data_IF_067895667694
#
_entry.id   IF_067895667694
#
_cell.length_a   1.000
_cell.length_b   1.000
_cell.length_c   1.000
_cell.angle_alpha   90.00
_cell.angle_beta   90.00
_cell.angle_gamma   90.00
#
_symmetry.space_group_name_H-M   'P 1'
#
loop_
_entity.id
_entity.type
_entity.pdbx_description
1 polymer ?
#
# COMPACT_ATOMS: atom_id res chain seq x y z
N UNK A 1 -0.97 4.71 -16.24
CA UNK A 1 0.45 4.19 -15.28
C UNK A 1 0.83 5.27 -14.26
N UNK A 2 0.60 5.94 -13.60
CA UNK A 2 0.96 7.33 -13.17
C UNK A 2 0.49 7.87 -11.54
N UNK A 3 0.07 6.97 -11.07
CA UNK A 3 -0.54 7.28 -9.76
C UNK A 3 -0.12 6.21 -8.42
N UNK A 4 0.02 5.22 -9.13
CA UNK A 4 0.40 3.99 -8.56
C UNK A 4 1.86 4.09 -7.49
N UNK A 5 2.57 4.93 -7.40
CA UNK A 5 3.91 5.10 -6.79
C UNK A 5 4.28 5.37 -5.46
N UNK A 6 2.54 6.34 -5.31
CA UNK A 6 2.22 7.13 -4.12
C UNK A 6 1.58 6.64 -3.33
N UNK A 7 0.51 5.42 -3.67
CA UNK A 7 -0.56 4.92 -2.88
C UNK A 7 0.00 3.89 -2.78
N UNK A 8 1.28 3.38 -3.09
CA UNK A 8 1.77 2.31 -2.67
C UNK A 8 2.76 2.79 -1.60
N UNK A 9 3.66 3.29 -1.53
CA UNK A 9 4.01 4.39 0.04
C UNK A 9 3.26 4.52 0.92
N UNK A 10 2.60 4.95 0.13
CA UNK A 10 1.46 5.83 1.44
C UNK A 10 1.09 4.20 2.32
N UNK A 11 0.51 3.06 1.41
CA UNK A 11 0.18 2.49 2.00
C UNK A 11 1.03 1.23 2.95
N UNK A 12 2.65 1.52 2.63
CA UNK A 12 3.61 0.99 3.47
C UNK A 12 4.15 1.48 4.96
N UNK A 13 3.24 2.82 4.47
CA UNK A 13 3.91 3.91 5.54
C UNK A 13 2.48 4.20 6.60
N UNK A 14 1.47 4.12 6.36
CA UNK A 14 0.32 3.88 7.05
C UNK A 14 0.24 3.15 8.45
N UNK A 15 0.36 3.36 9.33
CA UNK A 15 -0.81 3.11 10.72
C UNK A 15 -1.97 2.84 9.74
N UNK A 16 -2.49 1.78 10.52
CA UNK A 16 -4.49 1.52 10.47
C UNK A 16 -4.72 2.71 10.92
N UNK A 17 -5.30 3.29 9.70
CA UNK A 17 -5.92 4.36 9.61
C UNK A 17 -6.36 5.75 8.31
N UNK A 18 -7.73 5.19 8.30
CA UNK A 18 -8.40 6.02 7.28
C UNK A 18 -7.73 6.69 6.28
N UNK A 19 -7.24 5.60 5.16
CA UNK A 19 -6.88 5.84 3.54
C UNK A 19 -8.53 5.87 2.90
N UNK A 20 -9.01 7.06 2.90
CA UNK A 20 -9.93 7.19 2.25
C UNK A 20 -9.53 7.37 0.54
N UNK A 21 -9.16 6.70 -0.29
CA UNK A 21 -9.21 7.41 -2.00
C UNK A 21 -10.57 7.75 -2.15
N UNK A 22 -11.88 7.88 -1.88
CA UNK A 22 -13.05 8.08 -2.43
C UNK A 22 -13.35 9.51 -1.92
N UNK A 23 -13.10 10.18 -3.27
CA UNK A 23 -14.02 11.54 -3.47
C UNK A 23 -13.40 12.76 -2.53
N UNK A 24 -12.13 13.20 -3.95
CA UNK A 24 -11.91 14.04 -4.14
C UNK A 24 -11.85 14.50 -5.72
N UNK A 25 -12.99 14.67 -6.49
CA UNK A 25 -13.51 14.84 -7.41
C UNK A 25 -12.08 15.90 -8.40
N UNK A 26 -12.12 15.88 -9.62
CA UNK A 26 -11.51 17.04 -10.50
C UNK A 26 -9.61 17.06 -10.62
N UNK A 27 -9.09 16.12 -11.12
CA UNK A 27 -8.25 17.37 -12.14
C UNK A 27 -7.94 16.30 -13.30
N UNK A 28 -8.95 16.30 -14.47
CA UNK A 28 -8.33 16.95 -15.76
C UNK A 28 -6.98 17.88 -15.87
N UNK A 29 -5.91 17.46 -15.38
CA UNK A 29 -4.60 17.56 -15.90
C UNK A 29 -3.97 16.85 -16.43
N UNK A 30 -4.49 16.47 -17.93
CA UNK A 30 -3.14 15.37 -18.68
C UNK A 30 -1.77 16.01 -18.26
N UNK A 31 -0.77 15.33 -17.57
CA UNK A 31 0.72 15.23 -17.57
C UNK A 31 1.31 15.86 -16.45
N UNK A 32 0.51 15.83 -15.19
CA UNK A 32 1.30 15.86 -13.45
C UNK A 32 1.66 14.85 -13.39
N UNK A 33 2.57 14.24 -13.36
CA UNK A 33 3.07 13.05 -12.49
C UNK A 33 3.98 13.45 -11.18
N UNK A 34 2.84 13.58 -9.92
CA UNK A 34 4.21 13.61 -8.89
C UNK A 34 5.70 12.77 -8.97
N UNK A 35 6.75 13.14 -8.72
CA UNK A 35 7.77 12.44 -8.77
C UNK A 35 7.71 11.49 -7.36
N UNK A 36 8.82 10.40 -7.66
CA UNK A 36 8.91 9.39 -6.30
C UNK A 36 9.02 10.00 -5.31
N UNK A 37 8.53 10.09 -4.03
CA UNK A 37 8.76 10.18 -2.90
C UNK A 37 10.09 10.74 -2.59
N UNK A 38 10.84 9.87 -2.90
CA UNK A 38 12.35 9.55 -2.66
C UNK A 38 13.09 10.94 -3.44
N UNK A 39 12.55 11.41 -4.49
CA UNK A 39 12.84 12.90 -5.85
C UNK A 39 12.37 13.75 -4.84
N UNK A 40 11.22 13.79 -4.27
CA UNK A 40 11.07 14.55 -3.41
C UNK A 40 11.64 14.87 -1.88
N UNK A 41 11.75 14.05 -1.08
CA UNK A 41 12.75 13.86 0.00
C UNK A 41 14.52 14.88 -0.42
N UNK A 42 14.83 14.44 -1.62
CA UNK A 42 16.11 14.65 -2.02
C UNK A 42 16.00 16.61 -2.58
N UNK A 43 15.27 16.86 -2.52
CA UNK A 43 14.97 18.06 -3.61
C UNK A 43 15.24 19.80 -2.19
N UNK A 44 15.85 20.27 -2.86
CA UNK A 44 15.96 21.74 -1.76
C UNK A 44 14.47 22.25 -1.22
N UNK A 45 14.41 22.38 -0.18
CA UNK A 45 13.24 22.97 0.63
C UNK A 45 12.38 23.35 -0.43
N UNK A 46 12.89 24.85 -0.63
CA UNK A 46 11.93 25.50 -1.79
C UNK A 46 12.01 25.63 -3.00
N UNK A 47 12.32 24.31 -3.62
CA UNK A 47 11.48 23.72 -5.03
C UNK A 47 10.70 22.86 -4.13
N UNK A 48 10.54 21.74 -3.42
CA UNK A 48 9.73 20.73 -2.59
C UNK A 48 8.59 21.80 -2.39
N UNK A 49 8.54 22.99 -1.67
CA UNK A 49 7.36 24.05 -1.41
C UNK A 49 6.63 24.48 -2.68
N UNK A 50 7.24 25.20 -3.47
CA UNK A 50 6.83 25.58 -4.94
C UNK A 50 6.04 24.59 -5.78
N UNK A 51 6.71 23.03 -5.71
CA UNK A 51 6.23 21.61 -6.29
C UNK A 51 4.88 21.66 -6.10
N UNK A 52 4.88 21.51 -4.26
CA UNK A 52 3.42 21.16 -3.06
C UNK A 52 2.72 21.84 -3.45
N UNK A 53 2.93 23.77 -3.70
CA UNK A 53 1.95 24.79 -4.10
C UNK A 53 0.97 24.67 -5.43
N UNK A 54 1.87 23.53 -6.87
CA UNK A 54 0.90 23.46 -7.44
C UNK A 54 0.17 22.40 -7.29
N UNK A 55 -0.21 21.66 -6.28
CA UNK A 55 -1.10 20.87 -6.23
C UNK A 55 -2.44 21.18 -5.61
N UNK A 56 -3.82 20.57 -5.55
CA UNK A 56 -5.03 20.85 -5.21
C UNK A 56 -4.78 20.56 -3.61
N UNK A 57 -5.67 21.76 -2.70
CA UNK A 57 -5.02 21.53 -1.43
C UNK A 57 -5.16 20.16 -0.76
N UNK A 58 -6.42 19.25 -0.68
CA UNK A 58 -6.46 17.74 0.00
C UNK A 58 -5.55 17.34 -0.67
N UNK A 59 -4.70 16.99 -1.53
CA UNK A 59 -3.60 16.15 -2.23
C UNK A 59 -1.83 16.93 -1.72
N UNK A 60 -1.45 18.39 -1.33
CA UNK A 60 -0.56 18.54 -1.08
C UNK A 60 -0.48 18.20 0.64
N UNK A 61 -1.52 18.43 1.22
CA UNK A 61 -2.23 17.86 2.54
C UNK A 61 -1.46 16.09 2.98
N UNK A 62 -2.37 15.65 2.28
CA UNK A 62 -1.71 14.21 1.87
C UNK A 62 0.01 13.95 2.02
N UNK A 63 0.23 14.57 0.93
CA UNK A 63 1.70 14.34 0.06
C UNK A 63 2.87 14.98 1.37
N UNK A 64 2.18 16.21 2.13
CA UNK A 64 3.05 16.70 3.47
C UNK A 64 2.81 15.71 4.47
N UNK A 65 2.07 15.05 4.91
CA UNK A 65 1.74 14.17 5.58
C UNK A 65 2.76 12.96 5.43
N UNK A 66 2.91 12.42 4.52
CA UNK A 66 3.59 11.42 3.53
C UNK A 66 4.79 11.51 3.96
N UNK A 67 5.18 12.60 3.71
CA UNK A 67 6.99 13.42 3.83
C UNK A 67 6.99 12.84 5.29
N UNK A 68 6.60 13.77 6.39
CA UNK A 68 6.18 14.26 7.75
C UNK A 68 6.70 12.46 7.93
N UNK A 69 5.68 11.21 7.67
CA UNK A 69 6.01 10.16 8.02
C UNK A 69 7.00 9.57 8.12
N UNK A 70 7.33 9.75 6.57
CA UNK A 70 8.60 9.38 5.94
C UNK A 70 9.77 9.74 6.77
N UNK A 71 10.30 10.62 7.27
CA UNK A 71 11.05 11.29 7.64
C UNK A 71 10.99 10.53 9.00
N UNK A 72 9.96 10.37 9.81
CA UNK A 72 10.03 9.89 11.17
C UNK A 72 10.37 8.34 11.25
N UNK A 73 10.65 7.87 9.91
CA UNK A 73 11.09 6.50 9.72
C UNK A 73 12.69 6.19 10.06
N UNK A 74 12.98 5.15 10.55
CA UNK A 74 14.49 4.58 10.92
C UNK A 74 14.75 3.97 9.66
N UNK A 75 16.39 4.65 9.72
CA UNK A 75 17.05 3.61 8.50
C UNK A 75 16.57 2.27 7.53
N UNK A 76 15.96 1.55 8.48
CA UNK A 76 15.89 -0.08 8.61
C UNK A 76 14.39 0.11 7.85
N UNK A 77 13.61 0.64 8.62
CA UNK A 77 12.10 0.61 8.17
C UNK A 77 12.35 1.65 6.84
N UNK A 78 13.28 2.82 6.47
CA UNK A 78 12.78 3.12 5.15
C UNK A 78 13.69 2.36 4.15
N UNK A 79 14.83 1.39 4.42
CA UNK A 79 15.25 0.34 3.35
C UNK A 79 14.44 -1.02 3.30
N UNK A 80 13.90 -1.21 3.97
CA UNK A 80 12.74 -1.92 3.57
C UNK A 80 12.01 -1.63 2.56
N UNK A 81 10.86 -0.14 2.75
CA UNK A 81 10.11 0.16 1.95
C UNK A 81 10.73 0.52 0.45
N UNK A 82 12.24 0.63 0.50
CA UNK A 82 12.47 0.52 -1.08
C UNK A 82 12.81 -0.86 -1.45
N UNK A 83 13.20 -1.76 -0.80
CA UNK A 83 13.32 -3.48 -1.26
C UNK A 83 11.73 -3.25 -1.44
N UNK A 84 10.96 -2.87 -1.15
CA UNK A 84 9.70 -3.30 -1.40
C UNK A 84 8.76 -2.78 -2.53
N UNK A 85 9.38 -1.47 -2.46
CA UNK A 85 9.00 -0.56 -4.01
C UNK A 85 9.79 -1.15 -5.35
N UNK A 86 11.15 -1.52 -4.89
CA UNK A 86 12.24 -2.41 -6.26
C UNK A 86 11.05 -3.33 -6.69
N UNK A 87 11.17 -4.12 -5.66
CA UNK A 87 10.45 -5.37 -5.90
C UNK A 87 9.41 -5.55 -6.66
N UNK A 88 8.26 -4.32 -6.40
CA UNK A 88 7.18 -3.94 -7.29
C UNK A 88 7.43 -3.50 -8.28
N UNK A 89 7.91 -2.82 -8.34
CA UNK A 89 8.64 -1.79 -9.72
C UNK A 89 8.88 -3.24 -10.52
N UNK A 90 9.58 -4.44 -10.29
CA UNK A 90 10.35 -5.67 -10.74
C UNK A 90 9.36 -6.13 -11.65
N UNK A 91 8.02 -5.77 -11.00
CA UNK A 91 6.84 -7.01 -11.42
C UNK A 91 6.29 -6.70 -12.94
N UNK A 92 5.87 -7.28 -13.57
CA UNK A 92 5.21 -7.31 -14.93
C UNK A 92 3.84 -6.27 -14.68
N UNK A 93 3.76 -5.45 -15.56
CA UNK A 93 2.63 -4.66 -15.42
C UNK A 93 1.33 -5.45 -14.89
N UNK A 94 0.99 -6.04 -15.56
CA UNK A 94 -0.41 -7.13 -15.30
C UNK A 94 -0.31 -7.24 -13.49
N UNK A 95 1.06 -7.73 -13.22
CA UNK A 95 0.58 -7.75 -11.77
C UNK A 95 0.93 -6.79 -10.71
N UNK A 96 1.48 -5.85 -11.08
CA UNK A 96 1.37 -3.93 -10.83
C UNK A 96 -0.26 -3.54 -10.65
N UNK A 97 -0.77 -4.04 -11.58
CA UNK A 97 -2.20 -3.65 -11.67
C UNK A 97 -3.18 -4.20 -10.70
N UNK A 98 -2.89 -5.87 -10.65
CA UNK A 98 -3.59 -6.48 -10.16
C UNK A 98 -3.31 -6.15 -8.14
N UNK A 99 -2.44 -5.58 -8.02
CA UNK A 99 -1.74 -5.15 -7.00
C UNK A 99 -2.24 -4.05 -6.37
N UNK A 100 -2.53 -3.21 -7.45
CA UNK A 100 -3.05 -1.51 -7.76
C UNK A 100 -4.50 -1.76 -7.00
N UNK A 101 -5.12 -2.42 -7.52
CA UNK A 101 -6.86 -2.97 -7.56
C UNK A 101 -6.92 -3.82 -5.98
N UNK A 102 -6.19 -4.49 -5.51
CA UNK A 102 -6.36 -5.55 -4.49
C UNK A 102 -6.11 -4.21 -3.76
N UNK A 103 -5.17 -3.41 -3.70
CA UNK A 103 -5.06 -1.54 -2.36
C UNK A 103 -5.96 -0.90 -2.65
N UNK A 104 -7.00 -0.91 -3.50
CA UNK A 104 -8.12 0.26 -3.36
C UNK A 104 -9.70 -0.07 -3.22
N UNK A 105 -9.54 -1.67 -3.21
CA UNK A 105 -10.30 -2.67 -2.55
C UNK A 105 -10.07 -2.82 -0.99
N UNK A 106 -8.79 -2.49 -0.48
CA UNK A 106 -8.70 -2.49 0.86
C UNK A 106 -8.93 -0.91 1.63
N UNK A 107 -8.37 -0.48 0.36
CA UNK A 107 -8.56 1.22 1.17
C UNK A 107 -10.27 1.72 1.37
N UNK A 108 -10.87 1.12 0.35
CA UNK A 108 -12.47 1.57 0.39
C UNK A 108 -13.42 0.76 2.07
N UNK A 109 -12.45 -0.58 2.50
CA UNK A 109 -12.56 -1.16 3.85
C UNK A 109 -13.18 0.02 4.87
N UNK A 110 -13.75 -0.49 5.85
CA UNK A 110 -13.69 -0.41 6.92
C UNK A 110 -11.70 -0.40 7.54
N UNK A 111 -11.61 0.37 8.44
CA UNK A 111 -9.89 -0.13 8.74
C UNK A 111 -10.04 -1.40 9.84
N UNK A 112 -10.71 -1.76 10.70
CA UNK A 112 -10.63 -2.84 11.27
C UNK A 112 -11.09 -3.76 10.87
N UNK A 113 -11.29 -3.67 9.48
CA UNK A 113 -11.83 -5.12 8.48
C UNK A 113 -10.57 -5.17 7.68
N UNK A 114 -9.98 -3.91 7.45
CA UNK A 114 -8.85 -4.15 6.43
C UNK A 114 -6.94 -4.65 7.70
N UNK A 115 -7.35 -4.46 8.82
CA UNK A 115 -6.43 -5.06 10.01
C UNK A 115 -6.61 -6.05 10.30
N UNK A 116 -8.21 -7.06 10.01
CA UNK A 116 -8.38 -7.99 10.58
C UNK A 116 -7.83 -8.97 8.81
N UNK A 117 -8.22 -8.69 8.04
CA UNK A 117 -7.50 -9.28 6.63
C UNK A 117 -6.12 -9.71 6.74
N UNK A 118 -5.74 -8.26 6.78
CA UNK A 118 -4.18 -8.07 6.68
C UNK A 118 -3.74 -9.62 7.53
N UNK A 119 -4.30 -9.34 8.96
CA UNK A 119 -3.45 -10.25 9.83
C UNK A 119 -3.84 -11.55 9.63
N UNK A 120 -4.97 -12.13 8.80
CA UNK A 120 -5.19 -13.67 8.01
C UNK A 120 -4.21 -13.51 7.05
N UNK A 121 -4.11 -13.05 6.09
CA UNK A 121 -3.25 -13.11 5.22
C UNK A 121 -1.60 -13.29 5.46
N UNK A 122 -1.38 -12.41 6.75
CA UNK A 122 -0.47 -12.46 7.05
C UNK A 122 -0.14 -14.42 8.21
N UNK A 123 -0.85 -14.65 8.48
CA UNK A 123 -0.84 -15.72 8.72
C UNK A 123 -0.93 -16.96 8.09
N UNK A 124 -1.46 -16.86 6.80
CA UNK A 124 -1.46 -17.56 5.42
C UNK A 124 -0.35 -17.40 5.31
N UNK A 125 0.83 -17.10 5.13
CA UNK A 125 1.96 -16.27 4.26
C UNK A 125 3.01 -16.91 4.88
N UNK A 126 2.78 -17.49 6.06
CA UNK A 126 3.55 -18.00 6.87
C UNK A 126 3.05 -20.00 6.51
N UNK A 127 2.45 -20.23 6.58
CA UNK A 127 1.90 -21.43 5.88
C UNK A 127 2.39 -21.49 4.29
N UNK A 128 2.94 -23.32 4.33
CA UNK A 128 3.02 -23.85 3.06
C UNK A 128 1.85 -23.48 2.10
N UNK A 129 2.04 -23.61 0.92
CA UNK A 129 1.08 -23.13 -0.18
C UNK A 129 -0.38 -24.33 0.08
N UNK A 130 -0.29 -25.79 0.18
CA UNK A 130 -0.89 -26.81 0.89
C UNK A 130 -1.63 -26.15 1.56
N UNK A 131 -1.03 -25.69 2.71
CA UNK A 131 -1.62 -25.18 4.05
C UNK A 131 -2.80 -24.34 3.87
N UNK A 132 -2.38 -23.36 3.06
CA UNK A 132 -3.14 -22.15 2.67
C UNK A 132 -4.06 -22.32 2.08
N UNK A 133 -3.95 -23.07 0.98
CA UNK A 133 -5.19 -23.35 0.71
C UNK A 133 -6.26 -24.50 1.02
N UNK A 134 -5.68 -25.55 1.64
CA UNK A 134 -6.81 -25.89 3.10
C UNK A 134 -7.51 -24.86 3.66
N UNK A 135 -6.67 -24.09 4.50
CA UNK A 135 -6.94 -23.19 5.35
C UNK A 135 -8.43 -22.51 4.81
N UNK A 136 -8.06 -22.02 3.73
CA UNK A 136 -9.13 -21.29 3.06
C UNK A 136 -10.29 -21.66 2.24
N UNK A 137 -10.31 -23.22 2.22
CA UNK A 137 -11.06 -24.16 1.72
C UNK A 137 -11.82 -24.46 3.05
N UNK A 138 -11.76 -23.76 4.34
CA UNK A 138 -12.31 -24.73 5.49
C UNK A 138 -13.85 -23.91 5.69
N UNK A 139 -14.49 -24.87 6.30
CA UNK A 139 -16.11 -24.16 6.64
C UNK A 139 -15.96 -22.98 7.06
N UNK A 140 -14.80 -23.23 8.13
CA UNK A 140 -14.95 -21.62 9.28
C UNK A 140 -14.23 -20.50 8.41
N UNK A 141 -13.70 -20.56 7.21
CA UNK A 141 -12.86 -19.55 6.67
C UNK A 141 -14.01 -19.50 5.70
N UNK A 142 -15.04 -19.98 5.05
CA UNK A 142 -16.22 -19.89 4.31
C UNK A 142 -17.32 -18.82 4.84
N UNK A 143 -17.49 -19.46 6.16
CA UNK A 143 -18.43 -18.72 6.73
C UNK A 143 -18.37 -17.34 7.34
N UNK A 144 -16.61 -17.18 7.75
CA UNK A 144 -16.26 -15.45 8.56
C UNK A 144 -15.69 -14.38 7.09
N UNK A 145 -15.60 -15.06 6.07
CA UNK A 145 -14.94 -14.52 4.69
C UNK A 145 -16.12 -14.23 3.67
N UNK A 146 -16.56 -13.27 2.45
CA UNK A 146 -16.97 -13.03 1.89
C UNK A 146 -15.89 -13.74 1.03
N UNK A 147 -16.53 -13.99 -0.69
CA UNK A 147 -15.76 -14.20 -1.77
C UNK A 147 -14.80 -13.39 -1.80
N UNK A 148 -14.91 -12.15 -2.00
CA UNK A 148 -14.34 -10.89 -2.18
C UNK A 148 -12.87 -10.27 -1.19
N UNK A 149 -13.43 -11.11 -0.14
CA UNK A 149 -12.57 -11.06 1.42
C UNK A 149 -11.52 -11.87 1.10
N UNK A 150 -11.91 -13.46 0.63
CA UNK A 150 -10.93 -14.42 0.58
C UNK A 150 -10.06 -13.97 -0.66
N UNK A 151 -10.26 -13.47 -1.50
CA UNK A 151 -9.49 -13.11 -2.30
C UNK A 151 -8.24 -11.94 -2.26
N UNK A 152 -8.97 -11.08 -1.61
CA UNK A 152 -7.62 -9.88 -0.67
C UNK A 152 -6.95 -10.72 -0.11
N UNK A 153 -7.87 -11.56 1.02
CA UNK A 153 -6.26 -12.62 1.74
C UNK A 153 -5.54 -13.03 0.95
N UNK A 154 -5.71 -13.87 -0.21
CA UNK A 154 -4.90 -14.72 -0.82
C UNK A 154 -3.88 -13.85 -1.33
N UNK A 155 -4.48 -12.67 -2.22
CA UNK A 155 -3.59 -11.58 -2.91
C UNK A 155 -2.78 -10.99 -1.97
N UNK A 156 -3.38 -10.66 -0.69
CA UNK A 156 -2.16 -9.91 0.24
C UNK A 156 -1.32 -11.50 0.71
N UNK A 157 -1.79 -12.29 0.86
CA UNK A 157 -0.80 -13.57 1.41
C UNK A 157 0.40 -14.28 0.56
N UNK A 158 0.00 -13.86 -0.46
CA UNK A 158 0.92 -13.99 -2.04
C UNK A 158 1.76 -12.92 -1.91
N UNK A 159 1.13 -11.68 -1.97
CA UNK A 159 2.39 -10.38 -1.60
C UNK A 159 3.58 -10.66 -0.48
N UNK A 160 3.19 -10.99 0.74
CA UNK A 160 3.88 -11.54 2.05
C UNK A 160 5.10 -12.88 1.53
N UNK A 161 4.81 -13.76 1.36
CA UNK A 161 5.01 -14.52 0.71
C UNK A 161 6.45 -14.27 -0.08
N UNK A 162 5.97 -13.31 -0.81
CA UNK A 162 7.27 -13.55 -2.12
C UNK A 162 8.38 -12.02 -1.44
N UNK A 163 7.82 -11.04 -1.07
CA UNK A 163 8.87 -10.40 -0.26
C UNK A 163 9.40 -10.44 1.06
N UNK A 164 11.12 -10.15 1.40
CA UNK A 164 11.81 -10.43 2.52
C UNK A 164 10.89 -10.66 3.60
N UNK A 165 10.98 -11.15 4.46
CA UNK A 165 10.16 -11.27 5.61
C UNK A 165 10.92 -9.83 6.85
N UNK A 166 10.41 -8.55 6.88
CA UNK A 166 11.01 -7.83 7.50
C UNK A 166 9.52 -6.96 7.99
N UNK A 167 9.85 -6.67 9.20
CA UNK A 167 8.34 -6.03 9.83
C UNK A 167 7.22 -6.32 10.23
N UNK A 168 7.53 -7.94 10.99
CA UNK A 168 6.41 -8.59 11.15
C UNK A 168 5.93 -7.89 12.40
N UNK A 169 5.83 -6.46 12.95
CA UNK A 169 6.03 -6.05 14.06
C UNK A 169 6.22 -4.01 13.89
N UNK A 170 5.10 -3.92 13.29
CA UNK A 170 4.54 -2.15 13.66
C UNK A 170 3.28 -2.56 14.18
N UNK A 171 3.03 -1.66 15.04
CA UNK A 171 1.66 -1.35 15.40
C UNK A 171 0.88 -1.05 15.39
#
# INVERSE_FOLDING_TARGET
MRMARLALLMLLLAPAGNFVWAQDAASDRPGWEPPPLERLLNMPAEERAKRLERLPEGRRKRLEELLERYQKLSPEQRRYIAERYEAFRRMPAAEQDSLRNLFRRLGEMPEQRRMELRRQAWRLSMMPPVRRRARMASPWFRQRYTPEERELIAGLARLMSRLPRGLSALP
#
